data_IF_928030319835
#
_entry.id   IF_928030319835
#
_cell.length_a   1.000
_cell.length_b   1.000
_cell.length_c   1.000
_cell.angle_alpha   90.00
_cell.angle_beta   90.00
_cell.angle_gamma   90.00
#
_symmetry.space_group_name_H-M   'P 1'
#
loop_
_entity.id
_entity.type
_entity.pdbx_description
1 polymer ?
#
# COMPACT_ATOMS: atom_id res chain seq x y z
N UNK A 1 -31.23 2.56 5.40
CA UNK A 1 -30.40 1.49 5.58
C UNK A 1 -28.96 1.88 5.59
N UNK A 2 -28.71 3.32 5.98
CA UNK A 2 -27.24 3.80 6.22
C UNK A 2 -26.47 3.19 7.52
N UNK A 3 -26.94 3.36 8.66
CA UNK A 3 -26.69 3.02 9.84
C UNK A 3 -26.57 1.67 9.91
N UNK A 4 -26.81 0.64 9.09
CA UNK A 4 -26.37 -1.00 9.40
C UNK A 4 -25.25 -0.87 8.83
N UNK A 5 -24.65 -0.07 7.80
CA UNK A 5 -23.64 -0.95 6.64
C UNK A 5 -22.50 0.42 7.49
N UNK A 6 -22.85 1.09 8.12
CA UNK A 6 -21.61 2.04 9.02
C UNK A 6 -21.35 1.02 10.05
N UNK A 7 -21.99 0.30 11.19
CA UNK A 7 -21.75 -0.56 11.75
C UNK A 7 -21.16 -1.59 11.83
N UNK A 8 -21.25 -2.07 10.36
CA UNK A 8 -20.40 -3.22 10.10
C UNK A 8 -19.24 -3.21 9.89
N UNK A 9 -18.92 -1.55 8.97
CA UNK A 9 -17.70 -1.04 8.53
C UNK A 9 -16.72 -1.08 9.38
N UNK A 10 -17.65 -0.57 10.57
CA UNK A 10 -16.96 -0.44 11.99
C UNK A 10 -16.30 -1.86 12.75
N UNK A 11 -16.86 -2.59 12.79
CA UNK A 11 -17.31 -4.13 13.20
C UNK A 11 -15.93 -4.64 12.29
N UNK A 12 -15.99 -4.46 11.29
CA UNK A 12 -15.05 -5.35 10.76
C UNK A 12 -13.57 -4.17 10.43
N UNK A 13 -13.55 -3.03 11.14
CA UNK A 13 -12.19 -2.68 10.65
C UNK A 13 -11.83 -2.87 12.09
N UNK A 14 -12.69 -3.00 13.19
CA UNK A 14 -11.96 -3.20 14.49
C UNK A 14 -11.60 -4.50 14.85
N UNK A 15 -12.06 -5.45 13.77
CA UNK A 15 -11.11 -6.73 13.93
C UNK A 15 -9.92 -7.37 12.97
N UNK A 16 -9.40 -5.78 12.47
CA UNK A 16 -7.87 -6.12 11.84
C UNK A 16 -7.10 -5.69 13.33
N UNK A 17 -6.21 -7.02 12.94
CA UNK A 17 -4.88 -6.60 13.85
C UNK A 17 -3.89 -4.86 13.75
N UNK A 18 -3.83 -4.32 14.73
CA UNK A 18 -2.49 -3.15 14.72
C UNK A 18 -1.85 -2.72 14.16
N UNK A 19 -0.81 -4.09 13.73
CA UNK A 19 -0.49 -4.12 12.51
C UNK A 19 -0.21 -3.67 11.04
N UNK A 20 -1.37 -3.50 10.75
CA UNK A 20 -2.14 -3.56 9.32
C UNK A 20 -1.99 -2.25 9.22
N UNK A 21 -1.35 -2.04 8.17
CA UNK A 21 -1.68 -0.50 7.43
C UNK A 21 -2.37 0.23 6.96
N UNK A 22 -2.97 1.37 7.73
CA UNK A 22 -3.69 2.20 7.37
C UNK A 22 -3.54 3.31 6.10
N UNK A 23 -2.35 3.79 6.25
CA UNK A 23 -2.02 4.79 5.03
C UNK A 23 -0.32 5.10 4.76
N UNK A 24 -0.20 5.17 3.15
CA UNK A 24 1.51 4.92 3.34
C UNK A 24 1.46 6.76 2.64
N UNK A 25 2.56 7.08 2.79
CA UNK A 25 2.69 8.56 1.90
C UNK A 25 4.01 8.39 1.59
N UNK A 26 4.23 8.94 0.41
CA UNK A 26 5.97 9.09 0.04
C UNK A 26 6.36 10.66 0.65
N UNK A 27 7.53 10.43 1.87
CA UNK A 27 7.74 11.71 2.35
C UNK A 27 9.39 12.31 1.78
N UNK A 28 10.10 10.99 1.05
CA UNK A 28 11.04 11.53 0.21
C UNK A 28 11.62 10.70 -0.94
N UNK A 29 12.62 11.12 -1.88
CA UNK A 29 13.10 10.04 -2.80
C UNK A 29 14.48 10.23 -2.78
N UNK A 30 14.77 9.61 -2.33
CA UNK A 30 16.81 9.89 -2.58
C UNK A 30 17.61 8.93 -3.80
N UNK A 31 18.53 9.70 -4.33
CA UNK A 31 18.95 9.01 -5.75
C UNK A 31 20.31 8.43 -4.99
N UNK A 32 20.07 6.99 -5.35
CA UNK A 32 21.23 6.04 -5.28
C UNK A 32 22.07 5.72 -6.04
N UNK A 33 23.39 6.55 -5.99
CA UNK A 33 24.49 6.69 -6.70
C UNK A 33 25.74 5.73 -6.71
N UNK A 34 25.24 4.26 -7.03
CA UNK A 34 25.92 3.42 -6.85
C UNK A 34 26.15 2.89 -7.78
N UNK A 35 26.45 1.31 -8.36
CA UNK A 35 27.11 0.64 -9.66
C UNK A 35 25.66 1.10 -10.78
N UNK A 36 24.43 0.69 -10.13
CA UNK A 36 23.33 1.22 -10.86
C UNK A 36 22.39 2.85 -10.44
N UNK A 37 22.00 3.93 -11.30
CA UNK A 37 21.61 4.86 -10.56
C UNK A 37 20.16 4.61 -10.37
N UNK A 38 19.62 4.54 -9.47
CA UNK A 38 18.28 4.32 -9.27
C UNK A 38 17.55 5.10 -7.77
N UNK A 39 16.25 5.18 -7.95
CA UNK A 39 15.34 6.34 -7.07
C UNK A 39 15.02 5.90 -6.13
N UNK A 40 14.92 5.74 -4.97
CA UNK A 40 14.32 4.78 -3.49
C UNK A 40 13.47 5.76 -3.10
N UNK A 41 12.20 5.36 -2.70
CA UNK A 41 11.09 5.93 -2.62
C UNK A 41 11.23 5.96 -0.69
N UNK A 42 11.10 7.07 0.28
CA UNK A 42 11.17 6.98 1.15
C UNK A 42 9.94 7.07 1.84
N UNK A 43 9.09 5.75 2.44
CA UNK A 43 7.49 6.18 2.27
C UNK A 43 7.10 5.93 4.02
N UNK A 44 6.59 6.77 4.43
CA UNK A 44 5.72 6.77 5.85
C UNK A 44 5.08 5.75 6.18
N UNK A 45 5.34 4.88 6.62
CA UNK A 45 3.19 4.16 6.68
C UNK A 45 3.30 4.43 8.35
N UNK A 46 1.83 4.79 8.07
CA UNK A 46 1.09 4.31 9.38
C UNK A 46 -0.29 3.32 9.72
N UNK A 47 0.44 2.67 10.68
CA UNK A 47 -0.17 1.40 11.54
C UNK A 47 -1.79 1.75 12.20
N UNK A 48 -2.47 0.65 11.72
CA UNK A 48 -3.80 0.87 13.02
C UNK A 48 -3.37 1.19 14.35
N UNK A 49 -2.47 0.65 15.11
CA UNK A 49 -2.34 0.81 16.46
C UNK A 49 -1.40 2.06 16.46
N UNK A 50 -1.33 3.28 15.74
CA UNK A 50 -1.16 4.28 15.69
C UNK A 50 0.24 4.90 15.50
N UNK A 51 1.25 3.27 15.29
CA UNK A 51 2.40 3.71 15.21
C UNK A 51 2.85 4.03 13.70
N UNK A 52 4.14 4.42 13.71
CA UNK A 52 4.92 5.13 12.33
C UNK A 52 6.02 4.15 12.10
N UNK A 53 6.39 4.15 10.61
CA UNK A 53 7.66 3.70 9.85
C UNK A 53 7.89 4.19 8.56
N UNK A 54 9.21 3.76 8.78
CA UNK A 54 9.43 4.12 7.39
C UNK A 54 9.95 3.02 6.38
N UNK A 55 9.89 2.81 5.40
CA UNK A 55 10.26 2.10 4.23
C UNK A 55 10.88 2.11 3.21
N UNK A 56 11.72 1.98 2.40
CA UNK A 56 12.28 2.01 1.42
C UNK A 56 11.98 0.87 0.17
N UNK A 57 11.43 1.85 -0.66
CA UNK A 57 11.33 0.73 -2.03
C UNK A 57 11.60 1.54 -3.22
N UNK A 58 11.79 1.08 -4.14
CA UNK A 58 11.68 0.69 -5.62
C UNK A 58 10.86 1.37 -6.51
N UNK A 59 10.81 1.74 -7.53
CA UNK A 59 9.56 1.58 -8.56
C UNK A 59 9.32 0.21 -8.68
N UNK A 60 10.43 -0.49 -9.27
CA UNK A 60 10.22 -2.02 -10.01
C UNK A 60 9.35 -2.27 -8.31
N UNK A 61 9.70 -2.32 -7.27
CA UNK A 61 8.81 -3.36 -6.53
C UNK A 61 7.68 -3.56 -6.45
N UNK A 62 7.19 -1.89 -6.69
CA UNK A 62 5.75 -1.66 -7.18
C UNK A 62 4.78 -2.30 -8.27
N UNK A 63 5.74 -2.64 -9.38
CA UNK A 63 5.70 -3.40 -10.40
C UNK A 63 5.09 -4.59 -10.39
N UNK A 64 5.99 -5.30 -9.77
CA UNK A 64 6.20 -6.71 -9.46
C UNK A 64 4.95 -7.08 -8.47
N UNK A 65 4.83 -5.96 -7.65
CA UNK A 65 3.60 -6.41 -6.89
C UNK A 65 2.43 -6.26 -7.04
N UNK A 66 2.21 -5.17 -8.12
CA UNK A 66 1.00 -5.13 -9.00
C UNK A 66 0.96 -6.46 -10.15
N UNK A 67 1.77 -6.90 -10.76
CA UNK A 67 1.37 -8.24 -11.67
C UNK A 67 1.02 -9.16 -10.75
N UNK A 68 1.81 -9.29 -9.46
CA UNK A 68 1.35 -10.48 -8.46
C UNK A 68 -0.06 -10.48 -8.00
N UNK A 69 -0.84 -9.21 -7.46
CA UNK A 69 -2.40 -8.61 -7.03
C UNK A 69 -2.85 -8.98 -8.26
N UNK A 70 -2.81 -8.48 -9.53
CA UNK A 70 -3.49 -9.06 -10.65
C UNK A 70 -3.31 -10.39 -10.94
N UNK A 71 -2.92 -11.24 -10.89
CA UNK A 71 -2.15 -12.99 -11.11
C UNK A 71 -3.16 -13.17 -9.57
N UNK A 72 -3.72 -12.88 -8.18
CA UNK A 72 -3.82 -13.17 -7.42
C UNK A 72 -5.31 -12.95 -7.19
N UNK A 73 -6.13 -11.71 -7.57
CA UNK A 73 -7.40 -11.41 -8.07
C UNK A 73 -8.22 -12.02 -9.15
N UNK A 74 -9.22 -12.17 -9.08
CA UNK A 74 -10.10 -12.95 -10.34
C UNK A 74 -10.49 -11.76 -11.24
N UNK A 75 -10.67 -12.51 -12.77
CA UNK A 75 -10.43 -10.83 -13.94
C UNK A 75 -10.99 -10.24 -13.11
N UNK A 76 -12.55 -10.32 -12.83
CA UNK A 76 -13.97 -8.99 -12.47
C UNK A 76 -13.21 -8.24 -12.01
N UNK A 77 -12.06 -8.58 -10.88
CA UNK A 77 -11.80 -7.83 -9.77
C UNK A 77 -9.94 -7.45 -10.17
N UNK A 78 -9.59 -7.40 -11.14
CA UNK A 78 -8.53 -7.08 -11.52
C UNK A 78 -8.58 -5.55 -12.26
N UNK A 79 -10.10 -5.18 -13.12
CA UNK A 79 -10.16 -3.93 -13.51
C UNK A 79 -10.51 -2.79 -12.05
N UNK A 80 -10.56 -3.55 -11.28
CA UNK A 80 -10.47 -2.33 -10.15
C UNK A 80 -9.53 -2.14 -9.46
N UNK A 81 -8.35 -2.97 -9.66
CA UNK A 81 -6.83 -2.64 -9.04
C UNK A 81 -6.21 -0.67 -9.97
N UNK A 82 -6.06 -0.41 -8.93
CA UNK A 82 -5.17 1.08 -9.01
C UNK A 82 -4.34 0.49 -9.92
N UNK A 83 -3.76 1.74 -11.18
CA UNK A 83 -3.06 1.44 -12.46
C UNK A 83 -1.73 1.96 -11.78
N UNK A 84 -0.44 1.62 -11.73
CA UNK A 84 0.97 2.70 -11.65
C UNK A 84 1.29 3.48 -12.74
N UNK A 85 1.61 4.60 -12.06
CA UNK A 85 1.87 5.63 -13.72
C UNK A 85 3.30 5.10 -13.99
N UNK A 86 3.05 5.27 -15.63
CA UNK A 86 4.48 5.13 -16.48
C UNK A 86 5.39 5.72 -16.80
#
# INVERSE_FOLDING_TARGET
>A
CTMQRQLRVESDYDQLPDNVPISAHIADAEEHKGFSRHFLFVIQVKLKGGSRHLIFRRYREFHNLQLSLMDTFPDGQRQLLPTLPG
#
